data_IF_291208614333
#
_entry.id   IF_291208614333
#
_cell.length_a   1.000
_cell.length_b   1.000
_cell.length_c   1.000
_cell.angle_alpha   90.00
_cell.angle_beta   90.00
_cell.angle_gamma   90.00
#
_symmetry.space_group_name_H-M   'P 1'
#
loop_
_entity.id
_entity.type
_entity.pdbx_description
1 polymer ?
#
# COMPACT_ATOMS: atom_id res chain seq x y z
N UNK A 1 -19.04 11.00 -11.77
CA UNK A 1 -19.89 9.94 -11.86
C UNK A 1 -18.72 8.91 -13.05
N UNK A 2 -17.69 7.89 -12.74
CA UNK A 2 -17.19 7.02 -13.13
C UNK A 2 -17.41 6.42 -13.98
N UNK A 3 -16.80 5.95 -15.03
CA UNK A 3 -17.16 5.08 -16.25
C UNK A 3 -15.91 3.82 -16.24
N UNK A 4 -16.60 2.92 -16.01
CA UNK A 4 -16.42 1.65 -16.19
C UNK A 4 -15.78 1.13 -17.59
N UNK A 5 -14.10 0.61 -17.54
CA UNK A 5 -13.58 0.70 -18.95
C UNK A 5 -13.28 -1.22 -18.96
N UNK A 6 -12.50 -1.56 -18.20
CA UNK A 6 -12.09 -2.83 -18.05
C UNK A 6 -11.42 -3.35 -17.21
N UNK A 7 -11.65 -4.70 -16.60
CA UNK A 7 -10.96 -4.87 -15.60
C UNK A 7 -9.69 -5.22 -15.77
N UNK A 8 -8.71 -5.48 -14.65
CA UNK A 8 -7.31 -5.74 -14.92
C UNK A 8 -7.23 -6.74 -13.93
N UNK A 9 -6.88 -8.14 -14.67
CA UNK A 9 -6.85 -9.53 -14.43
C UNK A 9 -5.85 -9.68 -13.80
N UNK A 10 -5.01 -9.10 -13.73
CA UNK A 10 -3.68 -9.75 -12.96
C UNK A 10 -3.50 -9.14 -11.54
N UNK A 11 -3.21 -9.78 -10.67
CA UNK A 11 -3.65 -9.72 -9.23
C UNK A 11 -4.53 -10.32 -8.54
N UNK A 12 -4.40 -10.58 -7.58
CA UNK A 12 -5.79 -11.37 -6.71
C UNK A 12 -6.85 -10.16 -6.17
N UNK A 13 -6.90 -8.72 -6.50
CA UNK A 13 -7.97 -8.08 -6.22
C UNK A 13 -8.67 -7.76 -7.15
N UNK A 14 -8.47 -8.03 -8.51
CA UNK A 14 -9.21 -7.98 -9.41
C UNK A 14 -9.21 -6.24 -9.99
N UNK A 15 -8.65 -5.70 -9.90
CA UNK A 15 -8.62 -4.18 -10.22
C UNK A 15 -9.10 -3.92 -11.40
N UNK A 16 -10.06 -2.26 -11.82
CA UNK A 16 -10.26 -1.78 -12.91
C UNK A 16 -9.89 -0.76 -13.66
N UNK A 17 -9.47 -0.55 -14.65
CA UNK A 17 -9.20 0.62 -15.19
C UNK A 17 -10.94 1.71 -15.20
N UNK A 18 -10.52 2.42 -14.89
CA UNK A 18 -12.23 3.50 -15.03
C UNK A 18 -11.50 4.89 -15.40
N UNK A 19 -12.85 5.42 -15.68
CA UNK A 19 -12.17 7.19 -15.98
C UNK A 19 -13.22 7.83 -15.92
N UNK A 20 -13.10 8.47 -14.77
CA UNK A 20 -13.84 9.45 -13.47
C UNK A 20 -14.18 10.36 -14.50
N UNK A 21 -14.78 11.85 -13.87
CA UNK A 21 -15.47 12.90 -14.14
C UNK A 21 -14.48 14.13 -14.67
N UNK A 22 -13.41 14.05 -14.50
CA UNK A 22 -12.48 14.85 -14.61
C UNK A 22 -11.47 14.43 -16.13
N UNK A 23 -12.31 13.15 -16.60
CA UNK A 23 -12.07 12.95 -18.36
C UNK A 23 -10.18 11.94 -17.98
N UNK A 24 -9.80 11.84 -16.31
CA UNK A 24 -8.87 11.14 -16.22
C UNK A 24 -8.94 9.39 -16.12
N UNK A 25 -7.44 8.50 -16.43
CA UNK A 25 -8.04 7.56 -16.15
C UNK A 25 -7.59 6.76 -14.62
N UNK A 26 -8.30 5.62 -14.54
CA UNK A 26 -7.53 5.68 -12.81
C UNK A 26 -8.10 3.86 -13.06
N UNK A 27 -6.89 3.38 -12.19
CA UNK A 27 -6.48 2.00 -11.73
C UNK A 27 -7.64 1.92 -10.21
N UNK A 28 -8.93 1.27 -10.29
CA UNK A 28 -9.92 1.46 -9.11
C UNK A 28 -9.24 0.06 -8.02
N UNK A 29 -8.93 0.40 -7.27
CA UNK A 29 -8.80 -0.81 -6.15
C UNK A 29 -10.30 -0.88 -5.38
N UNK A 30 -11.12 -1.67 -5.28
CA UNK A 30 -12.19 -1.73 -5.18
C UNK A 30 -12.81 -2.34 -3.43
N UNK A 31 -13.27 -1.58 -2.67
CA UNK A 31 -13.35 -1.80 -0.82
C UNK A 31 -14.21 -3.82 -0.86
N UNK A 32 -15.06 -3.91 -2.14
CA UNK A 32 -15.63 -4.93 -2.10
C UNK A 32 -14.90 -6.03 -2.40
N UNK A 33 -13.39 -6.04 -2.63
CA UNK A 33 -12.24 -7.07 -3.17
C UNK A 33 -11.26 -8.15 -2.00
N UNK A 34 -11.22 -9.13 -1.97
CA UNK A 34 -10.74 -9.92 -1.63
C UNK A 34 -10.38 -9.82 -0.02
N UNK A 35 -9.69 -8.78 0.15
CA UNK A 35 -9.42 -8.34 1.77
C UNK A 35 -10.37 -7.09 2.33
N UNK A 36 -11.20 -7.21 1.69
CA UNK A 36 -12.33 -6.17 1.60
C UNK A 36 -11.60 -4.54 1.92
N UNK A 37 -12.61 -3.69 2.70
CA UNK A 37 -12.08 -2.27 2.86
C UNK A 37 -10.45 -2.01 3.53
N UNK A 38 -10.17 -2.75 4.44
CA UNK A 38 -8.70 -3.12 4.99
C UNK A 38 -7.49 -2.57 3.86
N UNK A 39 -7.75 -3.77 2.30
CA UNK A 39 -6.90 -3.27 1.54
C UNK A 39 -6.70 -2.16 0.92
N UNK A 40 -7.66 -1.02 0.98
CA UNK A 40 -7.81 0.71 0.14
C UNK A 40 -7.65 1.48 1.57
N UNK A 41 -7.87 0.65 2.67
CA UNK A 41 -7.22 1.84 3.29
C UNK A 41 -5.30 1.44 3.68
N UNK A 42 -4.80 0.41 4.00
CA UNK A 42 -3.44 0.15 3.02
C UNK A 42 -2.76 0.49 2.37
N UNK A 43 -3.50 0.71 0.98
CA UNK A 43 -3.11 1.34 -0.27
C UNK A 43 -3.19 2.60 0.36
N UNK A 44 -4.59 3.51 0.81
CA UNK A 44 -4.05 4.68 0.95
C UNK A 44 -2.98 5.47 1.89
N UNK A 45 -3.05 4.74 3.05
CA UNK A 45 -1.95 5.21 4.48
C UNK A 45 -0.60 4.54 3.82
N UNK A 46 -0.04 3.15 2.86
CA UNK A 46 1.34 2.73 2.55
C UNK A 46 1.40 3.91 1.57
N UNK A 47 0.71 4.28 0.52
CA UNK A 47 0.82 5.48 -0.80
C UNK A 47 1.39 6.24 -0.45
N UNK A 48 0.48 7.26 0.40
CA UNK A 48 0.66 8.69 1.29
C UNK A 48 2.49 8.47 2.07
N UNK A 49 2.23 7.49 2.82
CA UNK A 49 3.55 7.03 3.41
C UNK A 49 4.72 6.91 2.93
N UNK A 50 4.98 6.61 1.39
CA UNK A 50 5.63 6.22 0.56
C UNK A 50 6.10 7.59 -0.43
N UNK A 51 4.98 8.20 -0.37
CA UNK A 51 5.17 9.52 -1.11
C UNK A 51 5.99 10.53 0.00
N UNK A 52 5.76 10.50 1.09
CA UNK A 52 6.30 11.54 2.71
C UNK A 52 7.72 10.61 2.29
N UNK A 53 8.21 9.46 2.14
CA UNK A 53 9.19 9.09 2.45
C UNK A 53 10.30 9.69 1.13
N UNK A 54 9.63 10.72 0.07
CA UNK A 54 10.42 10.76 -1.39
C UNK A 54 10.31 9.76 -2.39
N UNK A 55 9.08 8.91 -2.24
CA UNK A 55 9.19 7.53 -3.30
C UNK A 55 7.96 7.71 -4.23
N UNK A 56 8.29 7.35 -5.23
CA UNK A 56 7.10 7.73 -6.53
C UNK A 56 5.72 6.81 -6.54
N UNK A 57 4.90 7.55 -6.08
CA UNK A 57 3.70 6.98 -6.29
C UNK A 57 2.57 7.51 -7.47
N UNK A 58 1.77 6.90 -7.98
CA UNK A 58 0.95 7.64 -8.57
C UNK A 58 -0.09 8.19 -7.65
N UNK A 59 -0.69 9.01 -8.12
CA UNK A 59 -2.11 10.28 -7.44
C UNK A 59 -2.70 9.35 -6.79
N UNK A 60 -3.29 9.23 -6.06
CA UNK A 60 -3.95 8.32 -5.47
C UNK A 60 -5.48 9.02 -5.35
N UNK A 61 -6.55 8.88 -5.48
CA UNK A 61 -7.81 9.74 -5.40
C UNK A 61 -8.75 8.93 -5.06
N UNK A 62 -10.25 9.56 -4.01
CA UNK A 62 -11.24 8.98 -4.15
C UNK A 62 -12.29 8.57 -5.27
N UNK A 63 -12.64 7.79 -5.38
CA UNK A 63 -13.43 7.63 -6.25
C UNK A 63 -14.94 7.00 -5.74
N UNK A 64 -16.11 7.67 -6.09
CA UNK A 64 -17.50 7.52 -5.67
C UNK A 64 -17.90 6.76 -6.72
N UNK A 65 -18.27 5.13 -6.44
CA UNK A 65 -18.87 4.51 -7.92
C UNK A 65 -20.55 4.72 -7.16
N UNK A 66 -21.05 4.82 -8.19
CA UNK A 66 -22.78 4.29 -8.24
C UNK A 66 -23.37 3.10 -8.35
N UNK A 67 -24.20 2.29 -8.38
CA UNK A 67 -24.86 1.39 -8.41
C UNK A 67 -24.89 0.81 -9.97
N UNK A 68 -24.73 1.84 -11.04
CA UNK A 68 -24.61 1.57 -12.29
C UNK A 68 -23.25 0.95 -12.64
N UNK A 69 -22.45 1.54 -11.68
CA UNK A 69 -20.79 1.21 -12.46
C UNK A 69 -21.00 -0.38 -12.62
N UNK A 70 -20.08 -0.79 -13.88
CA UNK A 70 -19.75 -1.97 -14.12
C UNK A 70 -21.35 -2.70 -14.85
N UNK A 71 -22.03 -1.92 -15.08
CA UNK A 71 -23.75 -2.61 -15.47
C UNK A 71 -23.35 -3.44 -16.86
N UNK A 72 -23.13 -3.03 -17.49
CA UNK A 72 -21.86 -3.76 -19.07
C UNK A 72 -20.98 -4.85 -18.59
N UNK A 73 -20.62 -5.31 -17.42
CA UNK A 73 -19.69 -6.11 -17.37
C UNK A 73 -20.45 -7.29 -17.53
N UNK A 74 -19.87 -8.14 -18.50
CA UNK A 74 -20.53 -9.45 -18.79
C UNK A 74 -19.94 -10.83 -17.58
N UNK A 75 -19.28 -10.47 -16.87
CA UNK A 75 -18.74 -11.44 -15.94
C UNK A 75 -19.51 -11.45 -14.43
N UNK A 76 -20.40 -12.23 -13.98
CA UNK A 76 -20.88 -12.05 -13.13
C UNK A 76 -20.41 -11.70 -12.19
N UNK A 77 -19.06 -12.58 -11.64
CA UNK A 77 -18.04 -12.43 -10.08
C UNK A 77 -17.59 -11.18 -10.35
N UNK A 78 -17.50 -10.29 -11.40
CA UNK A 78 -16.96 -9.02 -11.37
C UNK A 78 -18.09 -7.88 -11.17
N UNK A 79 -19.24 -8.70 -11.72
CA UNK A 79 -20.34 -8.19 -11.40
C UNK A 79 -20.53 -7.48 -10.06
N UNK A 80 -20.25 -9.17 -9.53
CA UNK A 80 -20.73 -8.59 -8.07
C UNK A 80 -20.18 -7.97 -7.32
N UNK A 81 -18.81 -7.98 -7.31
CA UNK A 81 -17.50 -7.42 -7.08
C UNK A 81 -18.29 -5.91 -6.92
N UNK A 82 -18.52 -5.65 -7.98
CA UNK A 82 -18.79 -4.05 -8.35
C UNK A 82 -19.81 -3.60 -7.41
N UNK A 83 -20.84 -4.56 -7.75
CA UNK A 83 -21.76 -4.15 -6.92
C UNK A 83 -21.47 -4.04 -5.53
N UNK A 84 -21.05 -4.84 -4.92
CA UNK A 84 -20.01 -5.03 -3.48
C UNK A 84 -19.15 -3.76 -2.97
N UNK A 85 -18.88 -3.00 -4.35
CA UNK A 85 -17.85 -1.46 -4.12
C UNK A 85 -18.67 -0.56 -4.21
N UNK A 86 -19.82 -0.31 -4.40
CA UNK A 86 -20.59 0.88 -4.43
C UNK A 86 -20.63 1.81 -3.38
N UNK A 87 -20.42 3.06 -3.97
CA UNK A 87 -19.74 4.08 -2.44
C UNK A 87 -18.17 4.27 -2.67
N UNK A 88 -17.68 5.17 -1.96
CA UNK A 88 -16.47 5.75 -1.73
C UNK A 88 -15.22 4.25 -2.09
N UNK A 89 -14.39 4.26 -3.14
CA UNK A 89 -13.36 3.56 -2.92
C UNK A 89 -11.95 4.68 -3.63
N UNK A 90 -10.78 3.60 -3.77
CA UNK A 90 -9.64 3.94 -3.79
C UNK A 90 -9.17 4.13 -5.62
N UNK A 91 -8.79 5.03 -5.96
CA UNK A 91 -8.57 5.52 -7.42
C UNK A 91 -7.24 5.48 -7.44
N UNK A 92 -5.93 4.94 -8.03
CA UNK A 92 -4.52 5.08 -8.72
C UNK A 92 -4.43 6.00 -9.67
N UNK A 93 -4.18 7.22 -10.39
CA UNK A 93 -4.09 7.38 -11.24
C UNK A 93 -2.64 6.60 -12.16
N UNK A 94 -3.56 6.24 -13.79
CA UNK A 94 -2.93 5.09 -14.21
C UNK A 94 -2.06 5.93 -15.14
N UNK A 95 -1.30 4.96 -15.51
CA UNK A 95 0.50 5.57 -15.82
C UNK A 95 0.48 4.87 -17.14
N UNK A 96 -0.06 5.42 -18.29
CA UNK A 96 -0.32 4.93 -19.43
C UNK A 96 1.11 4.19 -20.17
N UNK A 97 1.65 3.07 -20.53
CA UNK A 97 2.55 2.81 -21.15
C UNK A 97 3.63 2.72 -20.10
N UNK A 98 3.58 2.80 -18.76
CA UNK A 98 4.06 1.80 -17.73
C UNK A 98 4.30 0.76 -18.04
N UNK A 99 5.49 -0.09 -17.58
CA UNK A 99 5.46 -1.70 -17.71
C UNK A 99 6.68 -2.27 -16.19
N UNK A 100 5.89 -3.25 -16.04
CA UNK A 100 6.55 -3.82 -14.47
C UNK A 100 8.02 -3.97 -14.42
N UNK A 101 8.13 -3.27 -13.57
CA UNK A 101 10.26 -3.30 -13.14
C UNK A 101 10.41 -4.94 -12.76
N UNK A 102 11.79 -4.89 -13.35
CA UNK A 102 11.88 -6.68 -13.14
C UNK A 102 13.27 -6.49 -12.06
N UNK A 103 14.24 -6.63 -11.16
CA UNK A 103 15.29 -6.76 -10.60
C UNK A 103 16.63 -7.49 -11.58
N UNK A 104 15.94 -8.75 -12.51
CA UNK A 104 16.91 -9.08 -13.27
C UNK A 104 17.72 -7.84 -14.29
N UNK A 105 16.73 -7.29 -14.91
CA UNK A 105 16.87 -6.51 -16.03
C UNK A 105 16.87 -4.78 -15.80
N UNK A 106 16.45 -4.28 -14.94
CA UNK A 106 16.69 -2.93 -14.03
C UNK A 106 17.73 -2.56 -12.96
N UNK A 107 18.61 -1.75 -12.94
CA UNK A 107 19.20 -0.95 -11.60
C UNK A 107 18.34 -0.46 -11.29
N UNK A 108 18.98 -0.64 -9.98
CA UNK A 108 18.69 0.44 -8.48
C UNK A 108 19.96 0.67 -7.30
N UNK A 109 19.64 1.68 -7.01
CA UNK A 109 20.84 2.09 -6.29
C UNK A 109 20.83 1.98 -4.62
N UNK A 110 21.69 1.77 -4.07
CA UNK A 110 21.57 0.76 -2.84
C UNK A 110 20.76 1.55 -1.82
N UNK A 111 20.57 3.22 -1.65
CA UNK A 111 19.75 4.25 -1.07
C UNK A 111 18.19 3.93 -1.46
N UNK A 112 17.72 4.17 -2.73
CA UNK A 112 16.64 4.08 -3.21
C UNK A 112 16.39 2.25 -2.57
N UNK A 113 16.79 1.16 -2.74
CA UNK A 113 16.41 -0.20 -2.52
C UNK A 113 16.40 0.27 -0.90
N UNK A 114 17.21 0.79 -0.27
CA UNK A 114 17.21 0.64 0.99
C UNK A 114 15.94 1.39 1.90
N UNK A 115 15.49 2.74 1.23
CA UNK A 115 13.94 3.11 1.11
C UNK A 115 12.65 2.63 1.12
N UNK A 116 12.61 1.48 0.16
CA UNK A 116 11.52 1.02 -0.07
C UNK A 116 11.70 -0.16 0.98
N UNK A 117 12.67 -1.18 1.55
CA UNK A 117 12.92 -2.02 2.07
C UNK A 117 12.39 -1.51 3.47
N UNK A 118 12.86 -0.20 3.71
CA UNK A 118 12.34 0.57 4.85
C UNK A 118 11.04 0.99 5.27
N UNK A 119 10.55 1.29 3.98
CA UNK A 119 9.05 1.37 3.64
C UNK A 119 8.29 0.01 4.41
N UNK A 120 8.62 -0.74 3.53
CA UNK A 120 7.53 -2.01 3.20
C UNK A 120 7.68 -3.14 5.14
N UNK A 121 8.90 -2.50 5.21
CA UNK A 121 9.22 -3.06 6.90
C UNK A 121 8.54 -2.24 8.09
N UNK A 122 8.75 -1.23 7.59
CA UNK A 122 7.73 -0.33 8.59
C UNK A 122 6.53 -0.39 8.73
N UNK A 123 5.83 -0.45 7.30
CA UNK A 123 4.13 -0.69 7.16
C UNK A 123 3.72 -2.22 7.06
N UNK A 124 4.64 -2.95 7.51
CA UNK A 124 4.73 -4.28 7.77
C UNK A 124 3.83 -4.93 6.16
N UNK A 125 4.52 -4.76 5.18
CA UNK A 125 3.91 -4.94 3.43
C UNK A 125 4.64 -6.58 3.40
N UNK A 126 3.61 -7.31 3.69
CA UNK A 126 3.94 -8.87 2.72
C UNK A 126 4.25 -8.86 1.32
N UNK A 127 4.35 -8.24 0.43
CA UNK A 127 3.75 -8.61 -0.99
C UNK A 127 4.84 -8.04 -1.64
N UNK A 128 5.84 -7.29 -1.66
CA UNK A 128 7.10 -7.06 -2.40
C UNK A 128 8.07 -8.09 -2.73
N UNK A 129 7.60 -8.88 -2.88
CA UNK A 129 8.59 -9.88 -3.08
C UNK A 129 9.61 -10.12 -4.39
N UNK A 130 10.33 -10.88 -5.13
CA UNK A 130 10.61 -11.02 -6.11
C UNK A 130 9.91 -12.16 -7.48
N UNK A 131 8.55 -12.48 -7.05
CA UNK A 131 7.70 -12.97 -7.88
C UNK A 131 6.61 -11.60 -7.92
N UNK A 132 6.84 -10.87 -7.17
CA UNK A 132 5.60 -9.92 -7.40
C UNK A 132 5.87 -8.76 -6.59
N UNK A 133 6.60 -7.98 -7.57
CA UNK A 133 7.84 -6.81 -7.46
C UNK A 133 6.59 -5.68 -6.77
N UNK A 134 5.63 -5.16 -7.34
CA UNK A 134 4.70 -4.35 -7.39
C UNK A 134 5.34 -2.87 -7.37
N UNK A 135 6.12 -2.93 -8.57
CA UNK A 135 7.16 -1.45 -9.00
C UNK A 135 6.72 -1.75 -10.56
N UNK A 136 6.46 -0.49 -11.05
CA UNK A 136 6.62 0.25 -12.35
C UNK A 136 7.81 0.98 -13.27
N UNK A 137 8.25 0.79 -13.88
CA UNK A 137 8.94 1.76 -14.49
C UNK A 137 7.77 2.63 -16.08
N UNK A 138 8.05 3.95 -15.62
CA UNK A 138 7.34 4.88 -16.23
C UNK A 138 8.33 5.98 -16.62
N UNK A 139 8.28 6.76 -17.50
CA UNK A 139 9.13 7.70 -18.00
C UNK A 139 10.46 7.49 -17.18
N UNK A 140 11.24 6.50 -17.18
CA UNK A 140 12.59 6.10 -16.87
C UNK A 140 12.50 5.95 -15.40
N UNK A 141 11.86 6.30 -14.99
CA UNK A 141 11.77 6.20 -13.25
C UNK A 141 10.43 4.99 -12.58
N UNK A 142 11.21 5.27 -11.57
CA UNK A 142 10.28 3.56 -10.58
C UNK A 142 9.33 4.30 -9.40
N UNK A 143 8.55 3.30 -10.04
CA UNK A 143 7.00 3.66 -9.72
C UNK A 143 6.60 2.22 -8.50
N UNK A 144 6.31 3.40 -7.19
CA UNK A 144 5.71 2.04 -6.43
C UNK A 144 4.39 1.98 -6.59
N UNK A 145 3.34 0.92 -6.19
CA UNK A 145 2.12 0.53 -6.76
C UNK A 145 1.90 -0.71 -5.70
N UNK A 146 0.45 -1.11 -5.31
CA UNK A 146 0.29 -1.98 -4.74
C UNK A 146 0.60 -2.31 -3.20
N UNK A 147 -0.37 -1.20 -2.64
CA UNK A 147 0.35 -0.99 -1.08
C UNK A 147 -0.78 -2.10 -0.16
N UNK A 148 -1.61 -2.63 -0.85
CA UNK A 148 -2.70 -3.10 0.05
C UNK A 148 -2.52 -4.27 0.98
N UNK A 149 -1.17 -5.02 0.83
CA UNK A 149 -0.79 -6.22 1.78
C UNK A 149 0.35 -5.51 2.72
N UNK A 150 -0.23 -4.03 2.87
CA UNK A 150 0.59 -3.37 4.41
C UNK A 150 -0.14 -3.37 5.18
N UNK A 151 0.30 -3.22 6.34
CA UNK A 151 -0.34 -2.95 8.33
C UNK A 151 -0.84 -4.47 8.22
N UNK A 152 -0.44 -5.23 8.02
CA UNK A 152 -1.06 -6.76 8.28
C UNK A 152 -1.58 -6.98 9.75
N UNK A 153 -1.18 -6.42 10.36
CA UNK A 153 -1.65 -6.36 11.62
C UNK A 153 -3.77 -6.15 12.03
N UNK A 154 -3.97 -5.91 10.84
CA UNK A 154 -5.16 -5.48 10.87
C UNK A 154 -5.99 -6.39 10.38
N UNK A 155 -5.29 -7.62 10.46
CA UNK A 155 -5.74 -9.24 10.55
C UNK A 155 -5.60 -10.04 11.73
N UNK A 156 -5.36 -8.97 12.69
CA UNK A 156 -5.06 -9.52 14.01
C UNK A 156 -5.03 -8.63 14.91
N UNK A 157 -6.16 -7.94 15.15
CA UNK A 157 -6.60 -6.83 15.29
C UNK A 157 -6.14 -6.48 16.97
N UNK A 158 -6.47 -7.38 17.90
CA UNK A 158 -6.05 -7.59 19.12
C UNK A 158 -4.50 -7.53 19.70
N UNK A 159 -3.71 -8.11 18.53
CA UNK A 159 -2.34 -8.35 18.45
C UNK A 159 -1.87 -6.82 18.04
N UNK A 160 -2.19 -5.86 17.70
CA UNK A 160 -1.56 -4.77 17.29
C UNK A 160 -0.44 -4.19 17.96
N UNK A 161 -0.28 -4.10 19.52
CA UNK A 161 0.76 -3.93 19.93
C UNK A 161 2.10 -4.69 20.01
N UNK A 162 1.95 -6.13 19.75
CA UNK A 162 3.14 -6.72 19.80
C UNK A 162 3.20 -6.81 18.20
N UNK A 163 2.61 -6.96 17.49
CA UNK A 163 2.68 -6.82 15.94
C UNK A 163 3.80 -5.15 15.56
N UNK A 164 3.39 -3.66 16.46
CA UNK A 164 4.09 -2.92 15.77
C UNK A 164 5.51 -3.14 16.57
N UNK A 165 5.83 -4.12 17.53
CA UNK A 165 7.36 -4.36 18.00
C UNK A 165 7.95 -5.35 17.11
N UNK A 166 7.09 -5.96 16.23
CA UNK A 166 7.58 -6.99 15.11
C UNK A 166 8.94 -6.71 14.26
N UNK A 167 9.89 -7.55 14.47
CA UNK A 167 11.62 -7.25 13.28
C UNK A 167 10.97 -7.65 12.35
N UNK A 168 9.68 -8.01 11.58
CA UNK A 168 9.21 -7.84 10.29
C UNK A 168 9.62 -9.66 9.55
N UNK A 169 9.14 -10.45 9.58
CA UNK A 169 10.39 -11.89 9.66
C UNK A 169 10.27 -11.94 8.21
N UNK A 170 8.78 -11.43 7.40
CA UNK A 170 9.15 -11.61 5.61
C UNK A 170 10.18 -10.52 4.93
N UNK A 171 10.82 -10.24 6.03
CA UNK A 171 11.72 -8.66 4.91
C UNK A 171 12.40 -9.82 4.38
N UNK A 172 12.67 -11.05 4.54
CA UNK A 172 13.62 -12.24 3.92
C UNK A 172 13.69 -12.35 2.42
N UNK A 173 12.02 -12.24 2.48
CA UNK A 173 11.45 -12.57 1.05
C UNK A 173 11.22 -11.21 -0.17
N UNK A 174 12.04 -10.02 0.50
CA UNK A 174 11.79 -9.13 -0.28
C UNK A 174 12.54 -8.95 -1.01
N UNK A 175 11.87 -8.12 -2.34
CA UNK A 175 12.57 -7.95 -3.83
C UNK A 175 14.29 -7.31 -3.54
N UNK A 176 14.27 -6.53 -3.21
CA UNK A 176 15.56 -5.66 -2.69
C UNK A 176 16.24 -5.62 -1.80
N UNK A 177 15.80 -6.34 -0.74
CA UNK A 177 16.76 -6.54 0.26
C UNK A 177 18.50 -6.73 0.25
N UNK A 178 18.95 -7.87 -1.26
CA UNK A 178 19.92 -8.01 -1.70
C UNK A 178 20.78 -6.41 -1.35
N UNK A 179 19.84 -5.38 -2.23
CA UNK A 179 20.78 -4.41 -2.53
C UNK A 179 20.54 -3.44 -1.25
N UNK A 180 19.68 -3.37 -0.46
CA UNK A 180 19.14 -2.42 0.65
C UNK A 180 20.29 -2.46 1.38
N UNK A 181 21.88 -1.71 1.37
CA UNK A 181 22.96 -1.62 1.74
C UNK A 181 23.07 0.04 2.70
N UNK A 182 22.06 0.46 2.45
CA UNK A 182 22.12 1.70 3.36
C UNK A 182 20.61 1.85 4.65
N UNK A 183 20.20 1.20 5.11
CA UNK A 183 19.35 0.75 6.16
C UNK A 183 19.33 2.15 6.87
N UNK A 184 20.83 1.79 7.87
CA UNK A 184 20.78 2.58 9.14
C UNK A 184 20.56 3.79 8.61
N UNK A 185 21.26 4.83 7.51
CA UNK A 185 21.29 6.00 6.82
C UNK A 185 20.31 6.39 6.74
N UNK A 186 19.12 5.24 5.94
CA UNK A 186 17.71 5.66 5.50
C UNK A 186 17.25 6.42 6.66
N UNK A 187 17.09 5.47 7.80
CA UNK A 187 16.58 4.78 9.37
C UNK A 187 16.38 6.81 9.77
N UNK A 188 17.45 6.94 9.67
CA UNK A 188 17.41 8.82 10.10
C UNK A 188 16.92 9.59 9.22
N UNK A 189 17.33 9.24 7.96
CA UNK A 189 16.72 10.51 6.85
C UNK A 189 14.97 10.19 7.02
N UNK A 190 14.25 8.72 7.33
CA UNK A 190 13.00 8.70 7.56
C UNK A 190 12.43 9.27 8.97
N UNK A 191 13.09 9.18 9.93
CA UNK A 191 12.56 9.94 10.83
C UNK A 191 12.65 11.67 10.99
N UNK A 192 13.28 11.87 10.13
CA UNK A 192 12.82 13.25 9.66
C UNK A 192 11.71 14.04 8.91
N UNK A 193 11.49 12.99 8.00
CA UNK A 193 10.42 12.81 6.94
C UNK A 193 8.88 12.43 7.52
N UNK A 194 9.03 11.52 8.50
CA UNK A 194 7.80 10.64 8.64
C UNK A 194 7.66 11.08 10.16
N UNK A 195 6.77 12.15 11.02
CA UNK A 195 6.53 12.50 11.66
C UNK A 195 5.23 12.31 12.59
N UNK A 196 5.43 11.98 13.89
CA UNK A 196 4.28 11.44 14.79
C UNK A 196 2.71 12.41 14.14
N UNK A 197 2.86 13.83 13.73
CA UNK A 197 1.75 14.73 13.24
C UNK A 197 1.41 14.29 11.92
N UNK A 198 2.76 14.09 11.14
CA UNK A 198 1.91 13.45 9.70
C UNK A 198 1.10 12.41 9.77
N UNK A 199 1.45 11.06 10.82
CA UNK A 199 1.31 10.19 10.96
C UNK A 199 -0.77 10.13 11.50
N UNK A 200 -0.70 11.14 12.21
CA UNK A 200 -1.81 11.46 13.01
C UNK A 200 -2.84 11.99 11.94
N UNK A 201 -2.15 13.10 11.02
CA UNK A 201 -3.12 13.53 9.98
C UNK A 201 -3.38 12.79 9.08
N UNK A 202 -2.13 11.91 8.64
CA UNK A 202 -2.75 10.80 7.56
C UNK A 202 -3.99 10.18 7.81
N UNK A 203 -4.15 9.10 8.77
CA UNK A 203 -4.71 8.31 9.27
C UNK A 203 -6.16 9.05 9.58
N UNK A 204 -6.21 10.65 9.66
CA UNK A 204 -7.60 11.43 9.83
C UNK A 204 -8.28 11.26 8.54
N UNK A 205 -7.50 10.64 7.12
CA UNK A 205 -7.85 11.64 5.83
C UNK A 205 -8.65 9.83 5.71
N UNK A 206 -8.42 9.02 6.45
CA UNK A 206 -9.18 7.33 6.32
C UNK A 206 -10.91 7.42 6.07
N UNK A 207 -11.44 7.02 5.20
CA UNK A 207 -13.23 7.50 4.99
C UNK A 207 -13.77 6.56 6.52
N UNK A 208 -14.42 7.00 7.25
CA UNK A 208 -15.49 6.85 8.25
C UNK A 208 -16.25 5.68 7.67
N UNK A 209 -16.58 5.30 6.40
CA UNK A 209 -17.15 4.11 5.67
C UNK A 209 -16.11 3.08 5.85
N UNK A 210 -15.23 3.30 5.54
CA UNK A 210 -14.17 2.15 5.18
C UNK A 210 -14.09 1.55 6.65
N UNK A 211 -13.56 2.28 7.55
CA UNK A 211 -13.31 1.96 8.81
C UNK A 211 -14.64 0.83 9.37
N UNK A 212 -15.57 1.34 9.69
CA UNK A 212 -17.06 0.94 9.93
C UNK A 212 -17.31 -0.94 8.80
N UNK A 213 -16.85 -0.96 7.86
CA UNK A 213 -16.74 -1.60 7.07
C UNK A 213 -15.74 -3.11 7.75
N UNK A 214 -14.58 -2.18 7.75
CA UNK A 214 -13.60 -2.98 8.15
C UNK A 214 -13.37 -3.66 9.35
N UNK A 215 -14.32 -3.15 10.74
CA UNK A 215 -14.61 -3.22 11.92
C UNK A 215 -15.62 -2.69 12.44
N UNK A 216 -16.73 -3.42 11.91
CA UNK A 216 -18.16 -2.57 12.46
C UNK A 216 -18.24 -2.68 13.98
N UNK A 217 -17.76 -3.27 14.58
CA UNK A 217 -17.99 -3.36 16.39
C UNK A 217 -16.84 -2.32 16.85
N UNK A 218 -16.32 -1.77 15.74
CA UNK A 218 -15.31 -0.76 16.36
C UNK A 218 -15.64 0.74 16.01
N UNK A 219 -15.42 1.61 16.98
CA UNK A 219 -15.71 3.06 16.35
C UNK A 219 -15.25 3.24 15.27
N UNK A 220 -14.72 4.50 14.45
CA UNK A 220 -13.77 4.70 13.59
C UNK A 220 -13.03 5.71 14.47
N UNK A 221 -13.27 5.98 15.20
CA UNK A 221 -12.23 6.84 15.99
C UNK A 221 -11.42 6.20 16.35
N UNK A 222 -12.08 5.08 17.22
CA UNK A 222 -10.81 3.67 18.07
C UNK A 222 -9.95 3.26 17.22
N UNK A 223 -10.80 3.24 15.47
CA UNK A 223 -9.43 2.52 15.04
C UNK A 223 -8.53 3.16 14.39
N UNK A 224 -8.98 5.07 13.89
CA UNK A 224 -7.78 5.57 13.42
C UNK A 224 -6.71 5.60 14.96
N UNK A 225 -7.18 5.56 16.09
CA UNK A 225 -6.07 5.70 17.57
C UNK A 225 -5.51 4.82 16.97
N UNK A 226 -5.73 2.82 16.86
CA UNK A 226 -4.63 2.32 17.23
C UNK A 226 -4.16 2.47 15.72
N UNK A 227 -4.40 2.55 14.30
CA UNK A 227 -3.80 2.84 13.39
C UNK A 227 -2.46 3.67 13.29
N UNK A 228 -2.51 4.53 14.06
CA UNK A 228 -1.83 5.97 14.78
C UNK A 228 -0.83 5.68 15.52
N UNK A 229 -0.93 4.82 16.69
CA UNK A 229 -0.43 4.52 17.74
C UNK A 229 0.56 2.98 17.32
N UNK A 230 -0.06 2.24 16.40
CA UNK A 230 0.74 1.06 15.47
C UNK A 230 2.08 2.04 14.59
N UNK A 231 1.51 2.61 13.96
CA UNK A 231 2.72 3.14 13.40
C UNK A 231 3.37 4.14 13.92
N UNK A 232 3.15 4.90 15.07
CA UNK A 232 3.82 5.62 16.21
C UNK A 232 4.84 4.89 16.55
N UNK A 233 4.34 3.44 17.26
CA UNK A 233 5.05 2.61 17.80
C UNK A 233 6.28 2.02 17.08
N UNK A 234 6.30 1.59 15.80
CA UNK A 234 6.93 1.15 14.44
C UNK A 234 8.17 2.52 14.43
N UNK A 235 7.53 3.53 14.11
CA UNK A 235 9.02 4.54 13.93
C UNK A 235 9.81 5.03 15.11
N UNK A 236 8.74 5.17 16.01
CA UNK A 236 9.89 5.25 17.44
C UNK A 236 10.93 3.73 18.07
N UNK A 237 10.26 2.57 17.25
CA UNK A 237 11.30 1.26 17.41
C UNK A 237 11.50 0.66 16.40
N UNK A 238 12.28 1.55 14.99
CA UNK A 238 12.22 1.30 13.97
C UNK A 238 13.75 0.26 14.03
N UNK A 239 14.82 0.85 14.87
CA UNK A 239 16.00 -0.27 14.79
C UNK A 239 15.57 -1.35 15.25
N UNK A 240 14.05 -1.70 15.69
CA UNK A 240 13.85 -3.37 15.94
C UNK A 240 13.72 -4.02 14.52
N UNK A 241 13.40 -3.62 12.93
CA UNK A 241 13.24 -3.98 12.10
C UNK A 241 14.56 -3.71 11.47
N UNK A 242 14.55 -2.76 11.39
CA UNK A 242 16.46 -2.43 10.74
C UNK A 242 17.23 -3.18 10.77
N UNK A 243 17.48 -3.47 12.17
CA UNK A 243 18.78 -4.46 12.03
C UNK A 243 18.19 -5.37 12.25
N UNK A 244 17.29 -6.26 12.19
CA UNK A 244 16.81 -7.37 11.69
C UNK A 244 17.03 -7.24 9.66
N UNK A 245 16.24 -6.55 9.32
CA UNK A 245 16.82 -6.88 7.98
C UNK A 245 18.04 -6.75 7.55
N UNK A 246 18.84 -5.96 8.44
CA UNK A 246 20.29 -5.69 8.12
C UNK A 246 21.47 -7.03 8.36
N UNK A 247 20.66 -8.04 9.51
CA UNK A 247 21.35 -8.79 9.47
C UNK A 247 20.91 -10.12 8.83
N UNK A 248 19.64 -10.20 8.18
CA UNK A 248 19.11 -10.99 7.29
C UNK A 248 20.18 -10.35 6.14
N UNK A 249 19.79 -9.46 5.15
CA UNK A 249 20.56 -9.34 4.48
C UNK A 249 22.20 -9.57 4.26
N UNK A 250 22.87 -9.67 5.27
CA UNK A 250 24.30 -9.98 5.22
C UNK A 250 24.13 -11.32 5.11
N UNK A 251 23.09 -12.17 5.71
CA UNK A 251 23.41 -13.63 5.36
C UNK A 251 23.03 -14.20 3.30
N UNK A 252 22.62 -13.10 3.02
CA UNK A 252 22.01 -13.62 1.73
C UNK A 252 23.51 -13.28 0.53
N UNK A 253 24.19 -12.42 1.23
CA UNK A 253 25.25 -11.24 0.54
C UNK A 253 26.90 -12.51 1.33
#
# INVERSE_FOLDING_TARGET
MCRYILPLREGGSLPALAEADDEFKYVVKFKGGGHGAKAVISELIGGEVARKAGLRVPELVFLDLDEDFGRTEPDEEIQDLLRASTGLNLGMSFLAGAFTWDVAVNSIDARTASRIVWLDAFLTNVDRTALNTNMLRWNKELWLIDHGSSLYFHHNWDGWEKAALSPFPYVDKHALLPLASELEAVDEEMHRLITPEFLDELVNTVPDEWLIESFPEITPQEQRRVYSQFLKTRLSNSKIFVDYANNVRKSLV
#
